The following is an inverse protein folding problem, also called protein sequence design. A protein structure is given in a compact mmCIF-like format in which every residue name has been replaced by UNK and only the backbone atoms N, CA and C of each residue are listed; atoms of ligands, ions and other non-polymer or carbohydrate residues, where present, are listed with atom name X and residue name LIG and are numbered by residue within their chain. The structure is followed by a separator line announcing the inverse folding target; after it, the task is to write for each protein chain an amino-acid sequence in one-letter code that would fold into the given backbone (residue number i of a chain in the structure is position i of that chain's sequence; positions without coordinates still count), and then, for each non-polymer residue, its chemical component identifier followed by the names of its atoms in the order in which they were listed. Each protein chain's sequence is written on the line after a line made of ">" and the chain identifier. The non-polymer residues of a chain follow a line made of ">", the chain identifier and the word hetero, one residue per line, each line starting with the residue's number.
data_IF_461201439641
#
_entry.id   IF_461201439641
#
_cell.length_a   1.000
_cell.length_b   1.000
_cell.length_c   1.000
_cell.angle_alpha   90.00
_cell.angle_beta   90.00
_cell.angle_gamma   90.00
#
_symmetry.space_group_name_H-M   'P 1'
#
loop_
_entity.id
_entity.type
_entity.pdbx_description
1 polymer ?
#
# COMPACT_ATOMS: atom_id res chain seq x y z
N UNK A 1 -20.17 3.11 -17.54
CA UNK A 1 -19.81 4.31 -16.49
C UNK A 1 -21.30 4.72 -15.61
N UNK A 2 -20.68 5.10 -14.31
CA UNK A 2 -22.38 5.89 -14.09
C UNK A 2 -22.27 7.60 -14.43
N UNK A 3 -23.23 8.27 -14.22
CA UNK A 3 -23.42 9.47 -14.40
C UNK A 3 -22.40 10.03 -13.36
N UNK A 4 -22.32 9.79 -12.16
CA UNK A 4 -21.19 10.53 -11.11
C UNK A 4 -19.70 10.12 -11.77
N UNK A 5 -19.67 8.87 -12.36
CA UNK A 5 -18.25 8.73 -12.42
C UNK A 5 -18.21 9.73 -13.79
N UNK A 6 -18.66 9.45 -14.94
CA UNK A 6 -18.81 10.48 -16.02
C UNK A 6 -18.26 12.16 -15.78
N UNK A 7 -19.61 12.50 -14.97
CA UNK A 7 -19.83 13.83 -14.36
C UNK A 7 -18.33 14.56 -13.50
N UNK A 8 -17.62 13.60 -12.84
CA UNK A 8 -16.53 13.80 -12.77
C UNK A 8 -15.44 13.77 -13.58
N UNK A 9 -15.43 12.83 -14.02
CA UNK A 9 -14.46 12.60 -15.29
C UNK A 9 -14.39 14.08 -16.12
N UNK A 10 -15.62 14.80 -16.46
CA UNK A 10 -15.72 15.73 -17.41
C UNK A 10 -15.44 17.01 -16.08
N UNK A 11 -15.63 17.53 -15.27
CA UNK A 11 -14.64 18.35 -14.38
C UNK A 11 -13.82 18.47 -14.17
N UNK A 12 -12.65 17.22 -13.89
CA UNK A 12 -10.99 16.68 -14.16
C UNK A 12 -10.88 17.30 -15.62
N UNK A 13 -11.47 17.16 -16.75
CA UNK A 13 -11.16 17.27 -17.75
C UNK A 13 -11.11 18.89 -18.24
N UNK A 14 -12.04 19.50 -17.77
CA UNK A 14 -12.66 21.08 -17.49
C UNK A 14 -11.18 21.65 -17.32
N UNK A 15 -10.64 20.95 -16.08
CA UNK A 15 -9.86 21.83 -14.95
C UNK A 15 -8.45 21.65 -15.77
N UNK A 16 -7.95 20.51 -15.90
CA UNK A 16 -6.79 19.92 -16.33
C UNK A 16 -6.61 19.68 -17.60
N UNK A 17 -7.28 19.99 -18.63
CA UNK A 17 -7.18 19.28 -20.09
C UNK A 17 -8.10 18.23 -20.17
N UNK A 18 -8.26 17.90 -21.76
CA UNK A 18 -9.17 16.84 -21.96
C UNK A 18 -8.30 15.68 -21.87
N UNK A 19 -7.01 15.58 -22.43
CA UNK A 19 -6.32 14.15 -22.30
C UNK A 19 -5.91 14.08 -20.87
N UNK A 20 -5.70 14.63 -19.67
CA UNK A 20 -5.50 14.83 -18.65
C UNK A 20 -5.63 13.15 -17.89
N UNK A 21 -6.70 12.38 -18.22
CA UNK A 21 -7.19 11.28 -17.81
C UNK A 21 -6.95 9.67 -18.93
N UNK A 22 -6.70 10.28 -20.20
CA UNK A 22 -6.34 9.26 -21.02
C UNK A 22 -6.33 7.86 -20.40
N UNK A 23 -5.10 7.75 -19.68
CA UNK A 23 -4.64 6.23 -19.64
C UNK A 23 -5.05 6.01 -18.41
N UNK A 24 -6.16 6.43 -17.42
CA UNK A 24 -7.33 5.93 -16.68
C UNK A 24 -8.52 5.59 -17.70
N UNK A 25 -8.77 6.09 -18.47
CA UNK A 25 -10.16 5.57 -19.79
C UNK A 25 -9.36 4.21 -20.25
N UNK A 26 -8.29 4.21 -21.12
CA UNK A 26 -7.84 3.04 -21.42
C UNK A 26 -7.98 1.98 -20.60
N UNK A 27 -7.55 1.93 -19.14
CA UNK A 27 -7.23 1.40 -18.49
C UNK A 27 -8.76 0.49 -18.10
N UNK A 28 -10.18 1.28 -18.58
CA UNK A 28 -11.16 1.01 -17.91
C UNK A 28 -11.77 0.21 -19.58
N UNK A 29 -11.43 0.67 -20.84
CA UNK A 29 -11.51 -0.46 -21.82
C UNK A 29 -11.29 -1.21 -22.25
N UNK A 30 -9.93 -1.15 -21.63
CA UNK A 30 -8.86 -2.29 -22.19
C UNK A 30 -9.32 -3.77 -21.57
N UNK A 31 -9.68 -4.85 -22.52
CA UNK A 31 -10.13 -6.08 -22.32
C UNK A 31 -8.90 -7.03 -22.68
N UNK A 32 -7.61 -6.09 -23.05
CA UNK A 32 -6.29 -7.02 -23.81
C UNK A 32 -5.47 -6.30 -23.43
N UNK A 33 -4.87 -5.19 -22.78
CA UNK A 33 -3.52 -4.38 -22.34
C UNK A 33 -2.41 -5.74 -21.93
N UNK A 34 -1.64 -5.61 -22.95
CA UNK A 34 -0.42 -6.61 -23.03
C UNK A 34 0.12 -6.27 -21.59
N UNK A 35 -0.54 -7.15 -20.40
CA UNK A 35 0.11 -7.31 -19.20
C UNK A 35 1.73 -7.87 -18.83
N UNK A 36 1.89 -7.58 -17.98
CA UNK A 36 3.28 -8.62 -17.82
C UNK A 36 2.63 -10.17 -17.31
N UNK A 37 3.29 -11.14 -17.44
CA UNK A 37 2.87 -12.58 -17.01
C UNK A 37 2.56 -12.60 -15.30
N UNK A 38 3.62 -11.81 -14.81
CA UNK A 38 3.46 -11.85 -12.77
C UNK A 38 2.42 -10.70 -12.78
N UNK A 39 1.62 -9.96 -13.61
CA UNK A 39 0.41 -9.29 -12.96
C UNK A 39 -0.68 -9.83 -13.53
N UNK A 40 -1.13 -10.92 -13.57
CA UNK A 40 -2.09 -11.56 -14.18
C UNK A 40 -3.08 -11.92 -13.56
N UNK A 41 -2.40 -11.67 -12.32
CA UNK A 41 -3.83 -11.48 -11.20
C UNK A 41 -4.28 -9.85 -10.53
N UNK A 42 -3.37 -8.92 -11.32
CA UNK A 42 -3.87 -7.79 -11.12
C UNK A 42 -5.73 -7.72 -11.68
N UNK A 43 -6.44 -6.85 -11.47
CA UNK A 43 -7.62 -6.46 -11.70
C UNK A 43 -7.47 -5.59 -12.64
N UNK A 44 -7.14 -4.60 -12.42
CA UNK A 44 -6.65 -2.81 -13.20
C UNK A 44 -5.27 -2.61 -13.47
N UNK A 45 -4.64 -2.58 -14.41
CA UNK A 45 -3.92 -2.62 -14.76
C UNK A 45 -3.57 -0.87 -16.10
N UNK A 46 -2.90 0.35 -15.01
CA UNK A 46 -2.43 1.39 -16.31
C UNK A 46 -1.95 1.73 -16.72
N UNK A 47 -2.15 1.76 -17.74
CA UNK A 47 -0.97 2.14 -18.93
C UNK A 47 0.32 3.07 -18.47
N UNK A 48 1.14 3.04 -19.36
CA UNK A 48 2.28 4.01 -19.05
C UNK A 48 2.62 4.02 -17.99
N UNK A 49 2.40 3.21 -16.39
CA UNK A 49 2.89 2.73 -15.23
C UNK A 49 4.37 1.83 -15.33
N UNK A 50 5.55 2.20 -14.60
CA UNK A 50 6.67 1.14 -14.77
C UNK A 50 6.34 -0.32 -14.67
N UNK A 51 6.77 -0.98 -15.22
CA UNK A 51 6.68 -2.48 -15.00
C UNK A 51 8.18 -3.60 -14.72
N UNK A 52 8.72 -2.40 -13.35
CA UNK A 52 9.43 -2.84 -12.75
C UNK A 52 8.86 -3.58 -11.42
N UNK A 53 9.08 -5.01 -10.98
CA UNK A 53 8.29 -5.23 -9.73
C UNK A 53 9.09 -4.40 -8.85
N UNK A 54 10.68 -4.58 -8.75
CA UNK A 54 11.33 -3.79 -7.60
C UNK A 54 11.36 -2.24 -7.68
N UNK A 55 11.35 -1.26 -6.41
CA UNK A 55 12.32 0.34 -7.00
C UNK A 55 12.62 0.12 -5.61
N UNK A 56 13.73 1.43 -6.25
CA UNK A 56 14.42 2.04 -5.13
C UNK A 56 14.20 2.80 -4.56
N UNK A 57 13.48 2.62 -3.11
CA UNK A 57 12.97 3.43 -2.41
C UNK A 57 13.80 5.09 -2.13
N UNK A 58 15.18 5.35 -2.15
CA UNK A 58 15.71 6.28 -2.45
C UNK A 58 15.52 7.03 -4.03
N UNK A 59 15.52 6.37 -5.09
CA UNK A 59 15.24 6.76 -6.15
C UNK A 59 14.17 7.19 -6.77
N UNK A 60 12.90 7.81 -5.85
CA UNK A 60 11.46 8.59 -5.97
C UNK A 60 11.61 10.03 -5.26
N UNK A 61 12.08 11.41 -6.03
CA UNK A 61 12.11 12.50 -5.41
C UNK A 61 11.01 12.62 -4.31
N UNK A 62 9.97 12.55 -4.56
CA UNK A 62 8.79 12.82 -4.45
C UNK A 62 8.15 12.10 -3.49
N UNK A 63 8.76 10.38 -3.24
CA UNK A 63 8.76 9.92 -1.89
C UNK A 63 10.13 9.70 -1.16
N UNK A 64 11.22 10.32 -1.43
CA UNK A 64 12.02 10.24 -0.75
C UNK A 64 11.49 10.68 1.01
N UNK A 65 10.91 11.70 1.05
CA UNK A 65 10.78 12.53 2.30
C UNK A 65 10.06 11.38 3.19
N UNK A 66 8.84 10.70 2.66
CA UNK A 66 8.58 9.90 3.41
C UNK A 66 9.29 8.83 4.12
N UNK A 67 10.00 8.00 2.81
CA UNK A 67 10.90 7.02 3.37
C UNK A 67 11.81 7.54 4.30
N UNK A 68 12.86 8.86 4.48
CA UNK A 68 13.75 9.75 5.28
C UNK A 68 12.94 9.39 6.30
N UNK A 69 12.03 10.20 6.71
CA UNK A 69 11.08 10.37 8.07
C UNK A 69 10.88 9.18 8.10
N UNK A 70 10.30 8.14 8.30
CA UNK A 70 9.80 6.83 8.55
C UNK A 70 11.43 6.03 8.96
N UNK A 71 12.25 5.93 8.25
CA UNK A 71 13.77 5.18 8.94
C UNK A 71 14.55 6.16 9.47
N UNK A 72 14.35 7.54 9.71
CA UNK A 72 14.54 8.22 10.80
C UNK A 72 13.97 8.27 12.21
N UNK A 73 12.52 7.60 12.08
CA UNK A 73 11.95 7.35 13.20
C UNK A 73 11.64 6.22 13.98
N UNK A 74 12.34 4.81 12.89
CA UNK A 74 12.67 3.79 13.20
C UNK A 74 12.45 2.98 14.66
N UNK A 75 13.36 4.00 15.52
CA UNK A 75 13.99 3.24 16.98
C UNK A 75 12.46 3.51 17.69
N UNK A 76 12.01 4.51 17.63
CA UNK A 76 10.97 5.20 18.36
C UNK A 76 9.44 4.10 18.07
N UNK A 77 8.93 4.17 16.89
CA UNK A 77 8.26 3.28 15.81
C UNK A 77 8.09 1.90 16.11
N UNK A 78 9.71 1.38 16.40
CA UNK A 78 9.81 0.42 17.39
C UNK A 78 9.51 -0.08 18.09
N UNK A 79 9.62 1.16 19.60
CA UNK A 79 9.69 0.65 21.16
C UNK A 79 8.27 0.37 21.45
N UNK A 80 7.16 1.62 20.36
CA UNK A 80 6.18 2.02 20.17
C UNK A 80 5.10 0.84 20.07
N UNK A 81 5.38 -0.40 19.04
CA UNK A 81 5.49 -1.52 18.40
C UNK A 81 5.35 -2.68 19.50
N UNK A 82 6.51 -2.38 20.12
CA UNK A 82 7.39 -3.80 21.30
C UNK A 82 5.92 -3.53 22.48
N UNK A 83 5.73 -2.36 22.87
CA UNK A 83 4.53 -1.85 23.82
C UNK A 83 3.56 -2.20 23.52
N UNK A 84 3.23 -1.82 22.40
CA UNK A 84 1.29 -2.22 21.75
C UNK A 84 1.18 -3.55 21.38
N UNK A 85 2.61 -4.53 21.19
CA UNK A 85 2.46 -5.97 21.14
C UNK A 85 1.96 -6.13 22.72
N UNK A 86 2.91 -5.84 23.35
CA UNK A 86 2.96 -7.17 24.92
C UNK A 86 1.80 -6.12 25.62
N UNK A 87 1.33 -4.70 25.44
CA UNK A 87 0.23 -4.17 26.73
C UNK A 87 -0.91 -4.03 26.19
N UNK A 88 -1.22 -4.32 24.13
CA UNK A 88 -2.37 -3.64 24.19
C UNK A 88 -2.46 -4.74 22.49
N UNK A 89 -2.48 -5.68 23.01
CA UNK A 89 -2.72 -6.78 21.83
C UNK A 89 -4.09 -6.52 21.60
N UNK A 90 -5.30 -6.49 22.20
CA UNK A 90 -6.54 -6.16 21.48
C UNK A 90 -6.83 -4.95 20.44
N UNK A 91 -5.77 -4.01 20.33
CA UNK A 91 -5.38 -3.43 19.09
C UNK A 91 -5.19 -3.88 17.53
N UNK A 92 -4.51 -4.94 17.72
CA UNK A 92 -4.83 -5.92 16.28
C UNK A 92 -5.50 -6.96 15.92
N UNK A 93 -5.96 -6.85 14.78
CA UNK A 93 -6.78 -7.57 14.14
C UNK A 93 -6.89 -8.44 13.25
N UNK A 94 -7.01 -9.47 13.46
CA UNK A 94 -6.32 -10.32 11.79
C UNK A 94 -6.28 -9.84 10.71
N UNK A 95 -5.87 -9.61 9.60
CA UNK A 95 -6.15 -9.33 8.57
C UNK A 95 -6.89 -10.08 7.56
N UNK A 96 -7.51 -9.49 6.96
CA UNK A 96 -8.61 -10.00 6.37
C UNK A 96 -8.36 -9.20 4.59
N UNK A 97 -7.62 -10.28 4.07
CA UNK A 97 -7.20 -9.85 2.57
C UNK A 97 -8.47 -10.27 1.84
N UNK A 98 -8.60 -9.76 0.63
CA UNK A 98 -9.71 -9.77 -0.06
C UNK A 98 -10.14 -11.58 -0.60
N UNK A 99 -8.73 -12.17 -0.80
CA UNK A 99 -8.37 -13.73 -0.43
C UNK A 99 -8.55 -14.62 0.67
N UNK A 100 -8.31 -14.02 1.57
CA UNK A 100 -8.00 -15.49 2.49
C UNK A 100 -8.15 -14.32 4.13
N UNK A 101 -8.67 -15.07 5.07
CA UNK A 101 -8.25 -14.20 6.29
C UNK A 101 -7.49 -15.17 7.03
N UNK A 102 -6.32 -14.50 7.39
CA UNK A 102 -5.20 -15.46 8.26
C UNK A 102 -5.56 -14.66 9.56
N UNK A 103 -5.63 -15.88 10.59
CA UNK A 103 -5.43 -15.49 12.36
C UNK A 103 -3.93 -14.88 12.60
N UNK A 104 -2.98 -15.77 12.21
CA UNK A 104 -1.80 -15.77 12.02
C UNK A 104 -0.68 -14.90 10.98
N UNK A 105 -1.43 -14.06 10.07
CA UNK A 105 -1.37 -12.36 10.07
C UNK A 105 -2.23 -11.65 10.37
N UNK A 106 -1.84 -10.55 11.39
CA UNK A 106 -2.59 -9.61 12.13
C UNK A 106 -1.90 -7.61 11.72
N UNK A 107 -2.78 -6.67 12.12
CA UNK A 107 -2.75 -5.68 11.47
C UNK A 107 -3.01 -4.71 12.69
N UNK A 108 -2.13 -3.77 12.74
CA UNK A 108 -2.79 -2.49 13.33
C UNK A 108 -2.53 -1.20 12.35
N UNK A 109 -3.91 -1.00 12.80
CA UNK A 109 -4.29 0.37 11.27
C UNK A 109 -3.95 1.94 11.51
N UNK A 110 -3.16 2.61 10.64
CA UNK A 110 -2.82 3.86 10.89
C UNK A 110 -3.72 5.04 10.05
N UNK A 111 -4.05 4.02 9.14
CA UNK A 111 -4.74 4.69 7.82
C UNK A 111 -5.89 3.44 7.33
N UNK A 112 -7.19 3.70 7.26
CA UNK A 112 -7.70 2.83 6.60
C UNK A 112 -9.28 3.53 6.15
N UNK A 113 -9.95 2.98 5.24
CA UNK A 113 -11.34 3.15 4.47
C UNK A 113 -11.35 4.93 4.37
N UNK A 114 -10.00 5.38 3.89
CA UNK A 114 -10.21 6.79 3.51
C UNK A 114 -9.94 7.79 4.42
N UNK A 115 -9.00 7.40 5.48
CA UNK A 115 -9.22 8.16 6.87
C UNK A 115 -8.20 7.78 7.64
N UNK A 116 -7.55 8.39 8.45
CA UNK A 116 -6.79 8.37 9.60
C UNK A 116 -7.47 7.48 10.51
N UNK A 117 -6.52 6.65 11.30
CA UNK A 117 -7.64 5.43 12.42
C UNK A 117 -6.71 6.30 13.70
N UNK A 118 -7.79 7.54 14.05
CA UNK A 118 -7.21 8.16 15.18
C UNK A 118 -6.81 7.81 16.46
N UNK A 119 -7.58 6.66 16.70
CA UNK A 119 -7.10 5.87 18.22
C UNK A 119 -5.81 4.71 18.23
N UNK A 120 -5.13 4.79 16.87
CA UNK A 120 -3.92 4.96 16.81
C UNK A 120 -2.92 5.40 17.31
N UNK A 121 -3.29 7.24 17.75
CA UNK A 121 -1.88 8.00 18.61
C UNK A 121 -1.86 7.48 19.17
N UNK A 122 -2.52 6.86 20.40
CA UNK A 122 -2.45 6.29 21.71
C UNK A 122 -1.67 4.81 21.52
N UNK A 123 -1.54 4.06 20.64
CA UNK A 123 -0.72 3.01 20.54
C UNK A 123 1.00 2.91 19.42
N UNK A 124 0.76 4.03 18.68
CA UNK A 124 1.64 3.95 17.75
C UNK A 124 1.98 5.54 17.51
N UNK A 125 2.22 6.47 18.36
CA UNK A 125 2.16 8.04 18.11
C UNK A 125 2.81 8.01 17.00
N UNK A 126 4.49 7.55 17.14
CA UNK A 126 5.62 8.32 16.11
C UNK A 126 5.10 7.86 14.92
N UNK A 127 4.87 7.11 14.63
CA UNK A 127 4.28 6.59 13.31
C UNK A 127 3.16 6.79 13.09
N UNK A 128 2.16 7.47 13.40
CA UNK A 128 0.94 8.15 13.14
C UNK A 128 1.22 9.67 12.96
N UNK A 129 2.25 9.98 13.47
CA UNK A 129 2.63 11.99 13.38
C UNK A 129 3.36 11.62 11.85
N UNK A 130 4.70 10.69 11.50
CA UNK A 130 5.23 10.53 10.08
C UNK A 130 4.21 10.29 9.24
N UNK A 131 3.08 9.10 9.21
CA UNK A 131 2.52 8.90 8.34
C UNK A 131 1.42 10.31 7.92
N UNK A 132 0.82 10.72 8.85
CA UNK A 132 -0.02 12.18 8.96
C UNK A 132 0.57 13.36 8.12
N UNK A 133 2.13 13.57 8.59
CA UNK A 133 3.08 15.08 8.47
C UNK A 133 3.44 14.91 7.02
N UNK A 134 4.02 13.33 6.82
CA UNK A 134 4.72 13.20 5.54
C UNK A 134 4.65 12.53 4.09
N UNK A 135 3.32 11.72 4.29
CA UNK A 135 2.40 11.20 3.21
C UNK A 135 1.05 11.48 3.48
N UNK A 136 0.22 11.93 4.17
CA UNK A 136 -1.21 12.31 4.08
C UNK A 136 -1.32 13.45 3.63
N UNK A 137 -0.43 14.49 4.74
CA UNK A 137 -0.84 15.92 4.31
C UNK A 137 0.32 16.65 3.19
N UNK A 138 0.50 16.08 2.25
CA UNK A 138 1.56 15.97 1.32
C UNK A 138 0.92 14.83 0.10
N UNK A 139 -0.07 14.46 0.34
CA UNK A 139 -0.74 13.64 -0.65
C UNK A 139 0.00 12.68 -1.63
N UNK A 140 0.64 11.91 -0.97
CA UNK A 140 1.41 10.62 -1.18
C UNK A 140 0.56 9.70 -1.15
N UNK A 141 0.04 9.31 0.02
CA UNK A 141 -0.78 8.51 0.73
C UNK A 141 -1.91 7.60 -0.87
N UNK A 142 -2.12 6.92 -1.16
CA UNK A 142 -3.12 6.34 -2.11
C UNK A 142 -4.27 6.21 -0.78
N UNK A 143 -5.21 7.30 -1.07
CA UNK A 143 -6.94 7.12 0.01
C UNK A 143 -7.43 6.01 -0.01
N UNK A 144 -7.08 5.30 -1.92
CA UNK A 144 -7.75 4.35 -1.67
C UNK A 144 -7.54 3.05 -1.03
N UNK A 145 -6.21 2.81 0.11
CA UNK A 145 -6.30 1.82 0.37
C UNK A 145 -5.56 2.08 1.60
N UNK A 146 -4.69 1.62 2.58
CA UNK A 146 -4.08 1.70 3.98
C UNK A 146 -2.75 1.75 4.18
N UNK A 147 -3.06 1.89 5.42
CA UNK A 147 -1.36 2.24 5.76
C UNK A 147 -1.54 1.37 7.32
N UNK A 148 -0.55 0.86 7.65
CA UNK A 148 -0.76 -0.61 8.52
C UNK A 148 0.10 -1.18 8.87
N UNK A 149 0.88 -1.72 10.65
CA UNK A 149 1.71 -2.74 11.39
C UNK A 149 1.28 -3.85 10.41
N UNK A 150 1.86 -4.32 9.21
CA UNK A 150 1.42 -5.96 9.13
C UNK A 150 2.52 -7.34 10.27
N UNK A 151 1.97 -7.98 10.68
CA UNK A 151 2.54 -9.05 11.59
C UNK A 151 2.17 -10.10 11.19
N UNK A 152 3.40 -11.08 10.84
CA UNK A 152 3.06 -12.29 10.55
C UNK A 152 3.75 -13.09 11.56
N UNK A 153 3.06 -14.30 12.31
CA UNK A 153 3.45 -15.13 13.71
C UNK A 153 4.44 -15.76 12.90
N UNK A 154 5.16 -16.56 13.94
CA UNK A 154 6.00 -17.44 13.54
C UNK A 154 5.44 -18.67 12.76
N UNK A 155 6.08 -18.78 11.85
CA UNK A 155 5.62 -20.44 10.63
C UNK A 155 4.80 -19.85 10.12
N UNK A 156 4.26 -18.81 9.98
CA UNK A 156 3.27 -17.52 8.87
C UNK A 156 3.90 -17.44 7.33
N UNK A 157 3.29 -17.67 6.16
CA UNK A 157 3.67 -17.78 5.23
C UNK A 157 2.02 -17.32 4.42
N UNK A 158 2.68 -15.92 3.84
CA UNK A 158 1.53 -15.65 3.17
C UNK A 158 1.57 -16.39 1.28
N UNK A 159 0.47 -16.66 0.56
CA UNK A 159 0.59 -17.38 -0.30
C UNK A 159 0.53 -16.58 -1.65
N UNK A 160 1.64 -16.62 -2.71
CA UNK A 160 1.74 -15.64 -4.22
C UNK A 160 0.48 -15.56 -4.22
N UNK A 161 0.44 -14.40 -4.15
CA UNK A 161 -0.73 -13.15 -5.24
C UNK A 161 -0.36 -11.92 -5.88
N UNK A 162 -1.04 -11.38 -6.47
CA UNK A 162 -1.39 -9.85 -6.65
C UNK A 162 -2.59 -9.24 -6.24
N UNK A 163 -1.84 -7.97 -6.37
CA UNK A 163 -2.95 -6.94 -5.50
C UNK A 163 -3.67 -6.24 -6.72
N UNK A 164 -4.63 -5.53 -6.73
CA UNK A 164 -5.78 -5.27 -7.46
C UNK A 164 -4.91 -4.37 -8.76
N UNK A 165 -4.32 -3.52 -8.51
CA UNK A 165 -3.35 -2.37 -9.46
C UNK A 165 -2.08 -1.89 -9.39
N UNK A 166 -2.09 -1.50 -10.28
CA UNK A 166 -0.77 -1.04 -10.45
C UNK A 166 -0.65 0.74 -10.14
N UNK A 167 -1.69 1.44 -10.01
CA UNK A 167 -1.49 2.74 -9.80
C UNK A 167 -0.94 3.24 -8.44
N UNK A 168 -0.96 2.41 -7.32
CA UNK A 168 -0.15 2.48 -6.52
C UNK A 168 1.05 1.24 -6.00
N UNK A 169 2.13 1.62 -5.37
CA UNK A 169 3.08 1.53 -4.92
C UNK A 169 3.66 1.03 -3.14
N UNK A 170 3.84 0.03 -2.90
CA UNK A 170 3.86 -0.26 -1.38
C UNK A 170 5.19 -0.35 -0.86
N UNK A 171 5.30 0.80 0.29
CA UNK A 171 6.43 0.91 1.13
C UNK A 171 6.46 0.20 2.06
N UNK A 172 7.29 -0.84 2.23
CA UNK A 172 7.48 -2.23 3.75
C UNK A 172 8.87 -1.03 4.80
N UNK A 173 8.43 0.05 5.70
CA UNK A 173 9.16 -0.03 6.37
C UNK A 173 9.32 -1.15 7.85
N UNK A 174 10.92 -1.51 7.41
CA UNK A 174 11.38 -2.87 8.33
C UNK A 174 11.18 -2.67 9.70
N UNK A 175 10.25 -2.99 10.32
CA UNK A 175 10.05 -2.51 11.89
C UNK A 175 11.15 -3.28 12.97
N UNK A 176 10.39 -4.89 12.70
CA UNK A 176 11.20 -5.81 13.77
C UNK A 176 11.30 -6.90 12.59
N UNK A 177 12.33 -7.64 12.50
CA UNK A 177 12.64 -8.68 11.56
C UNK A 177 13.56 -9.57 11.96
N UNK A 178 12.69 -10.80 12.44
CA UNK A 178 13.79 -12.14 12.73
C UNK A 178 14.41 -12.50 11.86
N UNK A 179 15.40 -13.43 12.16
CA UNK A 179 15.92 -14.05 10.71
C UNK A 179 14.93 -14.95 10.47
N UNK A 180 15.38 -15.87 8.94
CA UNK A 180 14.38 -16.62 8.41
C UNK A 180 13.01 -16.22 7.85
N UNK A 181 12.93 -14.78 7.34
CA UNK A 181 11.87 -14.19 7.03
C UNK A 181 11.89 -13.96 5.63
N UNK A 182 11.33 -13.55 5.03
CA UNK A 182 11.59 -13.31 3.17
C UNK A 182 10.28 -12.35 2.94
N UNK A 183 10.19 -11.72 1.53
CA UNK A 183 9.54 -11.53 0.80
C UNK A 183 10.06 -11.82 -0.71
N UNK A 184 9.33 -12.31 -1.72
CA UNK A 184 9.33 -12.65 -3.34
C UNK A 184 8.38 -11.86 -3.84
N UNK A 185 9.27 -10.85 -4.71
CA UNK A 185 8.44 -9.99 -5.83
C UNK A 185 8.67 -10.40 -7.22
N UNK A 186 7.64 -10.66 -7.95
CA UNK A 186 7.70 -11.49 -9.35
C UNK A 186 9.74 -12.53 -9.69
N UNK A 187 9.30 -13.22 -8.64
CA UNK A 187 10.30 -14.16 -8.71
C UNK A 187 11.55 -13.90 -8.01
N UNK A 188 11.87 -12.30 -7.43
CA UNK A 188 13.35 -12.05 -6.90
C UNK A 188 13.01 -11.88 -5.45
N UNK A 189 13.57 -12.57 -4.47
CA UNK A 189 13.67 -12.55 -2.77
C UNK A 189 14.18 -11.75 -2.52
N UNK A 190 13.67 -10.92 -1.29
CA UNK A 190 14.72 -9.79 -0.76
C UNK A 190 14.28 -10.45 0.91
N UNK A 191 15.34 -9.84 1.83
CA UNK A 191 14.95 -9.63 3.20
C UNK A 191 15.38 -8.16 3.76
N UNK A 192 14.64 -8.04 4.80
CA UNK A 192 14.83 -6.52 5.05
C UNK A 192 16.04 -6.45 5.94
N UNK A 193 16.51 -5.22 6.10
CA UNK A 193 17.43 -4.36 6.92
C UNK A 193 16.41 -3.65 8.07
N UNK A 194 16.41 -4.37 9.29
CA UNK A 194 15.53 -2.97 9.95
C UNK A 194 15.74 -2.31 9.81
N UNK A 195 14.81 -1.12 10.26
CA UNK A 195 14.84 0.66 9.93
C UNK A 195 15.17 1.24 8.63
N UNK A 196 15.16 -0.01 7.71
CA UNK A 196 15.32 0.14 6.04
C UNK A 196 14.13 -0.02 5.32
N UNK A 197 13.56 0.89 4.70
CA UNK A 197 12.58 0.63 3.53
C UNK A 197 12.73 -0.34 2.78
N UNK A 198 12.40 -1.44 1.78
CA UNK A 198 11.45 -1.51 0.48
C UNK A 198 10.05 -0.69 -0.16
N UNK A 199 10.56 -0.93 -1.26
CA UNK A 199 9.59 -0.27 -2.98
C UNK A 199 9.39 -1.42 -3.46
N UNK A 200 7.85 -1.54 -3.70
CA UNK A 200 7.98 -2.47 -4.50
C UNK A 200 6.47 -2.45 -5.04
N UNK A 201 6.22 -2.85 -5.90
CA UNK A 201 4.67 -2.63 -7.14
C UNK A 201 4.05 -3.95 -6.89
N UNK A 202 3.47 -4.12 -5.96
CA UNK A 202 2.02 -5.34 -5.89
C UNK A 202 1.24 -5.90 -6.39
N UNK A 203 1.16 -5.02 -7.80
CA UNK A 203 0.61 -5.72 -8.63
C UNK A 203 0.85 -7.44 -9.28
N UNK A 204 2.65 -6.79 -9.35
CA UNK A 204 3.10 -8.25 -9.31
C UNK A 204 2.53 -9.34 -8.67
N UNK A 205 2.95 -10.62 -8.52
CA UNK A 205 3.12 -11.43 -8.06
C UNK A 205 3.70 -11.69 -6.95
N UNK A 206 3.97 -11.29 -5.07
CA UNK A 206 4.00 -11.59 -4.68
C UNK A 206 3.96 -12.65 -3.78
N UNK A 207 4.76 -13.28 -2.38
CA UNK A 207 4.61 -13.98 -1.22
C UNK A 207 5.67 -13.91 -0.32
N UNK A 208 5.21 -13.96 1.10
CA UNK A 208 5.99 -13.53 2.11
C UNK A 208 5.88 -14.40 3.41
N UNK A 209 6.63 -14.53 4.40
CA UNK A 209 7.05 -15.46 5.01
C UNK A 209 7.48 -14.80 6.47
N UNK A 210 7.42 -15.50 7.48
CA UNK A 210 7.81 -15.90 8.82
C UNK A 210 8.52 -17.19 8.80
N UNK A 211 9.60 -17.79 8.80
CA UNK A 211 10.38 -18.81 9.15
C UNK A 211 11.34 -18.59 10.65
N UNK A 212 11.30 -17.69 11.01
CA UNK A 212 11.83 -17.49 12.94
C UNK A 212 10.71 -17.59 13.77
N UNK A 213 11.56 -17.86 14.71
CA UNK A 213 10.89 -18.25 15.90
C UNK A 213 9.87 -16.73 16.84
N UNK A 214 10.00 -15.88 16.55
CA UNK A 214 9.46 -14.55 16.65
C UNK A 214 8.06 -13.37 15.50
N UNK A 215 7.60 -13.14 16.13
CA UNK A 215 6.95 -11.86 15.13
C UNK A 215 7.58 -11.24 14.22
N UNK A 216 7.17 -11.01 13.17
CA UNK A 216 7.85 -10.42 11.71
C UNK A 216 6.91 -9.06 11.34
N UNK A 217 7.34 -7.71 11.78
CA UNK A 217 6.43 -6.73 11.59
C UNK A 217 7.06 -5.45 11.04
N UNK A 218 6.58 -5.43 9.51
CA UNK A 218 6.82 -3.99 9.08
C UNK A 218 4.94 -3.45 9.10
N UNK A 219 5.86 -1.74 8.63
CA UNK A 219 4.79 -1.26 8.43
C UNK A 219 4.29 -0.83 7.28
N UNK A 220 3.07 -1.07 6.65
CA UNK A 220 3.09 -1.13 4.95
C UNK A 220 2.04 0.26 4.72
N UNK A 221 2.82 0.95 4.12
CA UNK A 221 2.09 2.56 3.49
C UNK A 221 2.08 2.44 1.86
N UNK A 222 0.71 2.28 1.71
CA UNK A 222 0.40 2.34 0.04
C UNK A 222 0.47 3.87 -0.33
N UNK A 223 0.92 4.00 -0.80
CA UNK A 223 1.60 5.10 -1.97
C UNK A 223 0.71 5.40 -3.13
N UNK A 224 1.09 6.55 -3.85
CA UNK A 224 0.38 6.71 -5.07
C UNK A 224 1.73 6.17 -5.73
N UNK A 225 1.38 5.99 -7.27
CA UNK A 225 2.62 5.21 -8.05
C UNK A 225 3.57 6.40 -8.61
N UNK A 226 5.08 6.65 -8.28
CA UNK A 226 5.60 8.02 -8.98
C UNK A 226 4.40 8.50 -10.22
N UNK A 227 4.61 7.50 -11.17
CA UNK A 227 4.48 7.95 -13.02
C UNK A 227 2.75 8.38 -12.71
N UNK A 228 2.20 8.56 -12.14
CA UNK A 228 0.75 8.98 -11.93
C UNK A 228 0.44 10.58 -11.37
N UNK A 229 -0.14 11.36 -12.50
CA UNK A 229 -0.52 12.11 -12.05
C UNK A 229 -1.59 12.99 -11.44
N UNK A 230 -1.74 14.44 -10.90
CA UNK A 230 -2.85 14.67 -10.04
C UNK A 230 -4.27 14.44 -10.74
N UNK A 231 -4.10 14.67 -12.04
CA UNK A 231 -5.68 14.33 -12.45
C UNK A 231 -6.24 13.18 -13.00
N UNK A 232 -4.84 12.42 -12.66
CA UNK A 232 -5.40 10.54 -12.48
C UNK A 232 -5.35 10.55 -11.31
N UNK A 233 -5.25 10.63 -10.27
CA UNK A 233 -5.65 10.28 -9.03
C UNK A 233 -6.83 10.51 -8.58
N UNK A 234 -7.04 11.75 -8.76
CA UNK A 234 -8.66 12.69 -8.70
C UNK A 234 -9.35 11.73 -9.27
N UNK A 235 -9.22 11.14 -10.82
CA UNK A 235 -10.34 10.23 -11.05
C UNK A 235 -10.31 9.03 -10.81
N UNK A 236 -9.45 8.11 -10.36
CA UNK A 236 -9.08 7.03 -9.85
C UNK A 236 -9.57 6.70 -8.25
N UNK A 237 -9.62 8.50 -7.82
CA UNK A 237 -10.32 8.22 -6.43
C UNK A 237 -11.96 8.13 -7.27
N UNK A 238 -12.47 8.85 -7.74
CA UNK A 238 -14.18 9.02 -7.77
C UNK A 238 -14.04 7.96 -8.62
N UNK A 239 -13.43 7.03 -9.27
CA UNK A 239 -13.76 5.82 -9.96
C UNK A 239 -14.22 4.76 -9.25
N UNK A 240 -13.03 4.52 -8.28
CA UNK A 240 -12.61 3.24 -6.95
C UNK A 240 -13.89 3.70 -6.20
N UNK A 241 -14.29 4.98 -5.35
CA UNK A 241 -15.22 5.38 -4.66
C UNK A 241 -16.59 4.84 -5.21
N UNK A 242 -16.83 5.31 -6.17
CA UNK A 242 -18.05 4.70 -6.53
C UNK A 242 -18.27 3.49 -7.09
N UNK A 243 -17.07 2.50 -7.26
CA UNK A 243 -17.36 1.34 -7.39
C UNK A 243 -17.35 0.47 -6.37
N UNK A 244 -16.44 0.46 -4.96
CA UNK A 244 -17.29 0.60 -3.76
C UNK A 244 -18.25 0.54 -3.11
N UNK A 245 -18.80 2.15 -3.33
CA UNK A 245 -20.44 2.60 -2.89
C UNK A 245 -21.40 1.36 -3.53
N UNK A 246 -21.51 1.05 -4.85
CA UNK A 246 -21.73 0.08 -5.84
C UNK A 246 -22.01 -1.26 -5.05
N UNK A 247 -20.72 -1.51 -4.87
CA UNK A 247 -20.53 -3.17 -4.03
C UNK A 247 -21.06 -3.24 -2.47
N UNK A 248 -21.65 -1.79 -1.95
CA UNK A 248 -21.92 -1.65 -0.85
C UNK A 248 -20.82 -1.55 0.05
N UNK A 249 -19.53 -1.03 -0.12
CA UNK A 249 -18.67 -1.56 0.37
C UNK A 249 -18.56 -0.03 1.12
N UNK A 250 -19.22 1.00 1.38
CA UNK A 250 -18.62 2.39 1.86
C UNK A 250 -18.65 2.54 3.13
#
# INVERSE_FOLDING_TARGET
>A
MTPEIENAFAAIREKYGSESIVRVEEMLESKKQARHPLQKGAKWIMPGISQQPWHDPYGHPELRPVVDAFEASHASIKAELETAWSARRAAFSDYEHYLTRQEDWQALYLFRKGALVEESTDTAPTAFKVLREHAVDTEKLCPLLECHFSTLLPGAAIAPHCDLWNFSINLHLAVDIPEGCGITVAGETRTWDEGKCLLFDYSFEHEAWNRGTRPRTCLLVDLWHPDTTVPERAALVALITEIRKLMGEA
#
